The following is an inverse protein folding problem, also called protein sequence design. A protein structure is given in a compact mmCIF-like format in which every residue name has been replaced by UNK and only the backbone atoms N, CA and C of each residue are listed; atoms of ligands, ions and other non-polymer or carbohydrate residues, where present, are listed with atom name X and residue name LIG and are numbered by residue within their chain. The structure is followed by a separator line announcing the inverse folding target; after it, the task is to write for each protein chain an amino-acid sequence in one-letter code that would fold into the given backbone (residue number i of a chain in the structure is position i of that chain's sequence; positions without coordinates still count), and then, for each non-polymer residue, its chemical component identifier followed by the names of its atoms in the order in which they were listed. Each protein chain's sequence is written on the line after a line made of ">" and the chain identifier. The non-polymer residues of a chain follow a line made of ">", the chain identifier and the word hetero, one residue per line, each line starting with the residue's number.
data_IF_055046278263
#
_entry.id   IF_055046278263
#
_cell.length_a   1.000
_cell.length_b   1.000
_cell.length_c   1.000
_cell.angle_alpha   90.00
_cell.angle_beta   90.00
_cell.angle_gamma   90.00
#
_symmetry.space_group_name_H-M   'P 1'
#
loop_
_entity.id
_entity.type
_entity.pdbx_description
1 polymer ?
#
# COMPACT_ATOMS: atom_id res chain seq x y z
N UNK A 1 -4.62 24.22 23.26
CA UNK A 1 -4.36 23.41 22.17
C UNK A 1 -2.84 22.23 22.84
N UNK A 2 -2.90 21.52 23.29
CA UNK A 2 -2.34 20.24 23.47
C UNK A 2 -1.04 20.33 22.14
N UNK A 3 0.26 20.41 22.28
CA UNK A 3 1.23 20.16 21.26
C UNK A 3 1.80 18.70 21.43
N UNK A 4 1.16 18.06 20.07
CA UNK A 4 1.52 16.89 19.43
C UNK A 4 3.10 16.88 19.55
N UNK A 5 3.72 16.01 20.22
CA UNK A 5 5.10 15.69 20.31
C UNK A 5 5.60 14.21 19.69
N UNK A 6 6.04 14.32 18.25
CA UNK A 6 6.70 13.27 17.47
C UNK A 6 7.94 12.86 18.18
N UNK A 7 8.11 11.67 18.71
CA UNK A 7 9.23 10.78 19.53
C UNK A 7 9.51 9.91 18.81
N UNK A 8 11.11 9.69 17.89
CA UNK A 8 11.43 8.79 17.24
C UNK A 8 12.48 7.76 18.57
N UNK A 9 12.16 6.69 19.12
CA UNK A 9 13.03 6.01 20.18
C UNK A 9 13.98 5.43 18.65
N UNK A 10 15.00 5.87 18.91
CA UNK A 10 16.17 4.71 18.21
C UNK A 10 17.05 4.72 19.58
N UNK A 11 17.00 3.05 19.63
CA UNK A 11 17.54 2.26 20.27
C UNK A 11 19.02 2.29 20.01
N UNK A 12 20.14 2.84 20.27
CA UNK A 12 21.19 2.76 20.15
C UNK A 12 22.17 1.18 21.08
N UNK A 13 22.47 0.52 20.66
CA UNK A 13 23.56 -0.45 20.93
C UNK A 13 23.96 -0.89 19.82
N UNK A 14 25.54 -0.77 20.09
CA UNK A 14 27.05 -1.70 19.49
C UNK A 14 27.03 -1.69 18.21
N UNK A 15 28.03 -0.80 17.99
CA UNK A 15 28.91 -0.86 16.89
C UNK A 15 30.52 -1.38 17.44
N UNK A 16 30.61 -2.65 16.90
CA UNK A 16 32.08 -3.48 17.05
C UNK A 16 32.36 -4.44 15.96
N UNK A 17 32.72 -3.75 14.91
CA UNK A 17 33.97 -4.46 13.74
C UNK A 17 33.90 -5.57 13.37
N UNK A 18 33.80 -6.28 12.41
CA UNK A 18 34.46 -7.09 11.87
C UNK A 18 34.62 -6.91 9.98
N UNK A 19 35.76 -6.99 9.48
CA UNK A 19 36.22 -6.58 8.57
C UNK A 19 35.96 -7.21 7.00
N UNK A 20 35.54 -6.58 5.86
CA UNK A 20 35.59 -6.70 4.67
C UNK A 20 35.16 -8.06 4.10
N UNK A 21 34.21 -8.20 3.39
CA UNK A 21 33.95 -9.06 2.13
C UNK A 21 32.27 -9.36 1.97
N UNK A 22 31.67 -8.38 1.36
CA UNK A 22 30.37 -8.66 0.65
C UNK A 22 29.65 -7.11 0.32
N UNK A 23 30.00 -6.41 -1.16
CA UNK A 23 29.72 -5.42 -1.52
C UNK A 23 28.28 -5.44 -1.86
N UNK A 24 27.60 -6.71 -2.21
CA UNK A 24 26.76 -7.12 -3.02
C UNK A 24 25.81 -7.34 -1.97
N UNK A 25 26.21 -7.53 -0.50
CA UNK A 25 25.00 -8.19 0.52
C UNK A 25 24.35 -6.85 1.03
N UNK A 26 25.30 -6.11 1.18
CA UNK A 26 25.26 -4.90 1.87
C UNK A 26 24.06 -3.34 0.81
N UNK A 27 23.93 -4.10 -0.19
CA UNK A 27 23.26 -2.89 -0.80
C UNK A 27 21.41 -3.12 -0.50
N UNK A 28 21.24 -4.77 -0.70
CA UNK A 28 19.82 -5.65 0.32
C UNK A 28 19.36 -5.07 1.21
N UNK A 29 20.76 -5.56 2.20
CA UNK A 29 20.06 -4.96 3.73
C UNK A 29 20.24 -3.58 4.10
N UNK A 30 20.30 -2.29 3.43
CA UNK A 30 20.88 -1.08 3.66
C UNK A 30 18.97 -0.82 2.87
N UNK A 31 18.33 -1.72 1.85
CA UNK A 31 17.10 -1.69 1.03
C UNK A 31 16.11 -1.72 2.38
N UNK A 32 16.11 -2.70 2.86
CA UNK A 32 15.23 -3.87 3.73
C UNK A 32 15.20 -2.51 4.88
N UNK A 33 16.17 -2.25 5.51
CA UNK A 33 16.16 -0.85 6.44
C UNK A 33 15.76 -0.20 6.25
N UNK A 34 15.74 0.96 4.95
CA UNK A 34 14.95 1.89 4.47
C UNK A 34 13.03 1.42 4.35
N UNK A 35 12.90 0.53 3.76
CA UNK A 35 11.54 0.65 4.09
C UNK A 35 11.17 -0.35 5.35
N UNK A 36 11.58 -0.51 6.47
CA UNK A 36 11.19 -1.10 8.08
C UNK A 36 11.15 0.46 8.02
N UNK A 37 12.08 1.49 8.35
CA UNK A 37 12.36 2.74 9.30
C UNK A 37 10.84 3.33 9.62
N UNK A 38 10.19 3.53 9.03
CA UNK A 38 8.43 3.80 8.91
C UNK A 38 7.73 2.83 9.85
N UNK A 39 8.16 1.50 9.90
CA UNK A 39 7.38 1.09 11.29
C UNK A 39 7.65 1.68 12.76
N UNK A 40 8.67 1.87 12.46
CA UNK A 40 8.91 2.80 14.31
C UNK A 40 8.30 4.06 14.97
N UNK A 41 7.82 4.17 13.55
CA UNK A 41 7.06 6.14 14.16
C UNK A 41 5.35 4.94 14.86
N UNK A 42 5.60 5.81 16.28
CA UNK A 42 4.21 5.74 16.74
C UNK A 42 3.73 7.06 17.61
N UNK A 43 2.19 7.17 17.31
CA UNK A 43 1.94 8.32 18.23
C UNK A 43 1.76 7.95 19.56
N UNK A 44 2.39 9.15 20.66
CA UNK A 44 2.20 8.79 21.49
C UNK A 44 1.48 10.43 22.33
N UNK A 45 0.95 9.63 23.13
CA UNK A 45 -0.36 10.85 23.32
C UNK A 45 -0.12 10.94 24.93
N UNK A 46 0.40 11.97 25.76
CA UNK A 46 0.27 12.12 27.54
C UNK A 46 -1.45 12.71 27.67
N UNK A 47 -1.97 11.81 28.79
CA UNK A 47 -3.48 11.54 28.78
C UNK A 47 -3.17 12.17 30.34
N UNK A 48 -4.14 13.25 30.68
CA UNK A 48 -4.27 13.87 32.02
C UNK A 48 -5.35 13.47 32.74
N UNK A 49 -5.64 13.07 33.71
CA UNK A 49 -6.69 13.45 34.92
C UNK A 49 -7.62 14.51 34.50
N UNK A 50 -9.10 14.11 33.93
CA UNK A 50 -9.64 12.77 34.25
C UNK A 50 -9.82 11.83 32.97
N UNK A 51 -8.96 12.06 31.93
CA UNK A 51 -9.28 11.62 30.45
C UNK A 51 -8.15 10.26 31.06
N UNK A 52 -7.91 9.97 31.60
CA UNK A 52 -7.01 8.89 31.48
C UNK A 52 -8.13 7.57 32.00
N UNK A 53 -9.64 7.64 32.10
CA UNK A 53 -10.27 6.92 32.60
C UNK A 53 -11.12 6.30 30.97
N UNK A 54 -11.26 6.90 30.07
CA UNK A 54 -11.68 6.99 28.87
C UNK A 54 -10.30 6.99 28.03
N UNK A 55 -9.20 7.23 27.90
CA UNK A 55 -8.17 6.89 27.03
C UNK A 55 -6.82 6.17 27.60
N UNK A 56 -7.59 4.59 27.65
CA UNK A 56 -7.17 3.39 28.67
C UNK A 56 -5.74 3.13 27.45
N UNK A 57 -4.45 2.24 28.29
CA UNK A 57 -3.31 1.92 27.53
C UNK A 57 -3.93 1.02 26.33
N UNK A 58 -4.94 0.19 26.34
CA UNK A 58 -5.43 -0.61 24.77
C UNK A 58 -6.23 0.41 24.21
N UNK A 59 -7.27 1.37 24.74
CA UNK A 59 -7.43 2.59 23.88
C UNK A 59 -6.18 3.23 22.93
N UNK A 60 -5.25 3.64 23.47
CA UNK A 60 -4.33 4.11 22.98
C UNK A 60 -3.46 3.09 21.86
N UNK A 61 -3.46 1.92 22.08
CA UNK A 61 -2.92 0.88 21.20
C UNK A 61 -3.64 0.35 20.10
N UNK A 62 -5.06 0.72 20.10
CA UNK A 62 -5.80 0.70 19.03
C UNK A 62 -5.48 1.68 18.01
N UNK A 63 -5.53 3.13 18.67
CA UNK A 63 -5.22 4.20 18.09
C UNK A 63 -3.17 4.15 17.33
N UNK A 64 -2.66 3.95 17.81
CA UNK A 64 -1.37 2.89 17.43
C UNK A 64 -1.58 2.07 16.38
N UNK A 65 -1.75 1.50 16.02
CA UNK A 65 -2.22 0.20 15.19
C UNK A 65 -2.91 1.03 13.91
N UNK A 66 -3.53 1.53 14.26
CA UNK A 66 -4.24 2.36 13.39
C UNK A 66 -3.57 3.62 12.70
N UNK A 67 -2.89 4.43 13.44
CA UNK A 67 -2.07 5.29 13.06
C UNK A 67 -0.76 4.75 12.20
N UNK A 68 -0.30 3.48 12.48
CA UNK A 68 0.96 3.10 11.93
C UNK A 68 0.63 2.46 10.46
N UNK A 69 -0.50 1.85 10.53
CA UNK A 69 -0.86 1.20 9.04
C UNK A 69 -1.37 2.64 8.20
N UNK A 70 -2.47 3.65 8.69
CA UNK A 70 -2.27 4.64 7.74
C UNK A 70 -1.07 5.51 7.58
N UNK A 71 0.12 5.66 8.25
CA UNK A 71 1.27 6.54 7.77
C UNK A 71 2.13 5.54 6.70
N UNK A 72 1.95 3.75 6.74
CA UNK A 72 2.37 3.38 6.21
C UNK A 72 1.98 3.19 4.54
N UNK A 73 0.52 3.68 4.19
CA UNK A 73 0.02 3.44 3.58
C UNK A 73 -0.05 4.78 2.88
N UNK A 74 0.03 6.20 3.49
CA UNK A 74 0.35 7.11 2.85
C UNK A 74 1.68 7.44 2.47
N UNK A 75 2.86 7.03 3.09
CA UNK A 75 4.09 6.76 2.45
C UNK A 75 4.41 5.83 1.06
N UNK A 76 3.86 4.87 1.05
CA UNK A 76 3.67 4.27 -0.60
C UNK A 76 3.07 5.25 -1.19
N UNK A 77 1.94 5.86 -1.09
CA UNK A 77 1.08 6.59 -1.93
C UNK A 77 2.19 7.81 -2.22
N UNK A 78 2.91 8.71 -1.23
CA UNK A 78 4.10 9.44 -1.54
C UNK A 78 5.14 8.81 -2.62
N UNK A 79 5.34 7.63 -2.25
CA UNK A 79 6.84 7.02 -3.29
C UNK A 79 6.52 6.81 -4.42
N UNK A 80 5.00 6.72 -4.83
CA UNK A 80 5.34 6.04 -6.07
C UNK A 80 4.17 8.01 -7.12
N UNK A 81 4.34 8.62 -6.12
CA UNK A 81 3.72 10.13 -7.02
C UNK A 81 5.60 10.32 -7.27
N UNK A 82 6.42 10.54 -6.50
CA UNK A 82 7.23 11.06 -6.10
C UNK A 82 8.29 9.92 -7.76
N UNK A 83 8.38 8.98 -7.64
CA UNK A 83 8.56 8.22 -9.10
C UNK A 83 7.98 8.59 -10.52
N UNK A 84 6.60 8.87 -10.42
CA UNK A 84 5.73 9.49 -11.41
C UNK A 84 7.03 11.03 -11.31
N UNK A 85 6.67 11.77 -10.53
CA UNK A 85 7.48 13.19 -11.03
C UNK A 85 8.55 13.35 -11.58
N UNK A 86 9.86 12.21 -10.78
CA UNK A 86 11.28 12.16 -11.64
C UNK A 86 11.16 11.71 -12.90
N UNK A 87 10.08 10.46 -13.22
CA UNK A 87 10.06 10.88 -14.58
C UNK A 87 9.42 11.68 -15.68
N UNK A 88 8.61 11.92 -15.32
CA UNK A 88 8.23 13.41 -15.95
C UNK A 88 8.97 14.79 -15.94
N UNK A 89 9.67 14.71 -15.22
CA UNK A 89 10.98 15.61 -15.33
C UNK A 89 11.89 15.46 -16.46
N UNK A 90 12.57 14.10 -16.24
CA UNK A 90 13.25 13.28 -17.20
C UNK A 90 12.42 13.47 -19.06
N UNK A 91 11.84 12.96 -18.73
CA UNK A 91 10.90 13.08 -20.31
C UNK A 91 10.76 14.81 -20.73
N UNK A 92 10.59 15.87 -19.75
CA UNK A 92 10.34 17.03 -20.22
C UNK A 92 11.43 17.39 -20.64
N UNK A 93 13.16 17.18 -20.21
CA UNK A 93 14.43 17.08 -20.26
C UNK A 93 14.73 16.87 -21.56
N UNK A 94 14.01 15.18 -21.62
CA UNK A 94 14.61 14.86 -22.91
C UNK A 94 13.73 15.63 -24.47
N UNK A 95 12.89 16.14 -24.20
CA UNK A 95 12.17 16.69 -24.88
C UNK A 95 12.69 18.03 -25.38
N UNK A 96 12.90 18.73 -24.06
CA UNK A 96 14.09 19.68 -24.73
C UNK A 96 14.53 19.59 -25.18
N UNK A 97 16.06 19.03 -24.92
CA UNK A 97 16.82 18.51 -26.07
C UNK A 97 16.58 17.99 -27.19
N UNK A 98 15.46 16.91 -27.28
CA UNK A 98 14.98 16.98 -28.54
C UNK A 98 14.77 17.96 -29.67
N UNK A 99 14.08 18.97 -29.22
CA UNK A 99 14.04 20.32 -29.37
C UNK A 99 15.08 21.20 -30.15
N UNK A 100 16.46 21.05 -29.27
CA UNK A 100 17.56 21.39 -29.98
C UNK A 100 18.10 21.16 -31.15
N UNK A 101 18.53 19.42 -30.94
CA UNK A 101 19.19 18.22 -31.68
C UNK A 101 18.24 17.23 -32.21
N UNK A 102 18.28 17.90 -32.99
CA UNK A 102 17.07 16.55 -34.30
C UNK A 102 17.54 14.88 -34.35
N UNK A 103 18.96 14.93 -33.90
CA UNK A 103 19.74 13.47 -34.16
C UNK A 103 19.56 12.78 -32.74
N UNK A 104 19.12 12.92 -32.09
CA UNK A 104 18.96 12.01 -30.78
C UNK A 104 17.59 11.45 -30.81
N UNK A 105 16.75 11.87 -31.70
CA UNK A 105 15.45 11.06 -31.90
C UNK A 105 15.21 9.93 -31.33
N UNK A 106 16.13 8.87 -32.21
CA UNK A 106 15.88 7.69 -31.97
C UNK A 106 16.11 6.87 -30.64
N UNK A 107 16.91 7.32 -29.94
CA UNK A 107 17.50 6.77 -28.35
C UNK A 107 16.47 7.19 -27.60
N UNK A 108 16.23 8.28 -27.36
CA UNK A 108 14.90 8.95 -26.44
C UNK A 108 13.38 7.80 -26.98
N UNK A 109 12.95 8.14 -27.94
CA UNK A 109 12.31 6.83 -28.23
C UNK A 109 11.83 5.52 -28.16
N UNK A 110 13.00 5.02 -28.64
CA UNK A 110 13.55 3.61 -27.56
C UNK A 110 13.23 3.60 -26.17
N UNK A 111 14.34 4.47 -25.27
CA UNK A 111 13.78 4.58 -23.81
C UNK A 111 12.07 4.79 -23.49
N UNK A 112 11.74 5.54 -23.65
CA UNK A 112 10.02 5.67 -24.36
C UNK A 112 9.23 4.35 -24.23
N UNK A 113 9.70 3.61 -25.31
CA UNK A 113 9.06 2.45 -24.99
C UNK A 113 9.42 1.08 -24.45
N UNK A 114 10.20 1.23 -23.93
CA UNK A 114 11.03 0.07 -23.06
C UNK A 114 10.33 0.97 -21.34
N UNK A 115 10.13 1.70 -20.78
CA UNK A 115 9.62 2.22 -19.92
C UNK A 115 8.36 2.26 -19.63
N UNK A 116 7.26 2.25 -20.99
CA UNK A 116 6.14 2.35 -21.00
C UNK A 116 5.52 1.19 -20.02
N UNK A 117 5.64 0.06 -20.45
CA UNK A 117 5.41 -0.82 -19.49
C UNK A 117 5.20 -0.81 -17.91
N UNK A 118 6.45 -0.10 -17.50
CA UNK A 118 7.10 0.03 -16.34
C UNK A 118 5.86 1.17 -15.62
N UNK A 119 5.30 2.48 -16.45
CA UNK A 119 4.23 3.31 -16.32
C UNK A 119 2.77 2.69 -15.71
N UNK A 120 2.73 1.89 -16.59
CA UNK A 120 1.19 0.69 -16.67
C UNK A 120 0.99 0.20 -15.02
N UNK A 121 2.44 -0.66 -15.02
CA UNK A 121 2.26 -1.04 -13.26
C UNK A 121 2.26 0.02 -12.20
N UNK A 122 3.44 0.93 -12.56
CA UNK A 122 3.01 2.04 -11.41
C UNK A 122 1.55 2.42 -11.18
N UNK A 123 1.07 2.75 -12.25
CA UNK A 123 -0.26 3.51 -12.30
C UNK A 123 -1.47 2.48 -11.59
N UNK A 124 -1.14 1.06 -12.43
CA UNK A 124 -1.96 0.08 -11.68
C UNK A 124 -1.80 0.21 -10.00
N UNK A 125 -0.53 0.18 -9.58
CA UNK A 125 -0.51 -0.20 -8.10
C UNK A 125 -1.14 2.00 -7.52
N UNK A 126 -0.65 2.45 -8.06
CA UNK A 126 -1.30 3.75 -7.64
C UNK A 126 -2.41 3.92 -7.47
N UNK A 127 -3.18 3.63 -8.13
CA UNK A 127 -4.62 3.40 -8.45
C UNK A 127 -5.45 2.29 -7.23
N UNK A 128 -4.55 1.41 -7.37
CA UNK A 128 -4.72 0.31 -5.57
C UNK A 128 -4.69 0.93 -4.27
N UNK A 129 -3.58 1.38 -4.55
CA UNK A 129 -3.06 2.00 -3.21
C UNK A 129 -4.24 3.77 -3.11
N UNK A 130 -4.39 4.65 -4.26
CA UNK A 130 -5.31 5.08 -3.69
C UNK A 130 -7.02 5.43 -3.29
N UNK A 131 -7.45 3.83 -4.34
CA UNK A 131 -8.80 3.59 -3.86
C UNK A 131 -8.96 2.64 -2.29
N UNK A 132 -7.81 2.35 -1.91
CA UNK A 132 -7.65 1.62 -0.60
C UNK A 132 -7.45 3.26 0.56
N UNK A 133 -6.63 4.31 0.35
CA UNK A 133 -6.67 5.13 0.87
C UNK A 133 -8.18 5.78 1.13
N UNK A 134 -8.87 6.04 -0.26
CA UNK A 134 -10.34 6.44 0.16
C UNK A 134 -11.33 6.35 1.19
N UNK A 135 -11.11 4.54 0.89
CA UNK A 135 -11.82 3.50 1.19
C UNK A 135 -11.89 3.69 2.83
N UNK A 136 -10.16 3.78 3.16
CA UNK A 136 -10.25 3.42 4.62
C UNK A 136 -10.92 5.18 5.46
N UNK A 137 -10.16 6.39 5.00
CA UNK A 137 -10.28 7.69 5.19
C UNK A 137 -11.69 7.99 5.07
N UNK A 138 -12.81 7.81 4.13
CA UNK A 138 -13.75 8.57 3.80
C UNK A 138 -14.67 8.03 4.31
N UNK A 139 -14.79 6.15 3.43
CA UNK A 139 -16.15 5.33 3.67
C UNK A 139 -15.87 4.79 5.34
N UNK A 140 -14.80 4.68 5.92
CA UNK A 140 -14.60 3.70 7.34
C UNK A 140 -14.35 5.05 8.64
N UNK A 141 -12.87 5.80 8.28
CA UNK A 141 -13.29 7.01 9.04
C UNK A 141 -13.90 7.91 9.78
N UNK A 142 -14.23 8.13 8.68
CA UNK A 142 -15.19 9.96 8.64
C UNK A 142 -16.21 9.36 8.72
N UNK A 143 -16.95 8.05 7.90
CA UNK A 143 -18.59 7.58 8.30
C UNK A 143 -18.35 7.19 9.51
N UNK A 144 -17.59 6.03 10.52
CA UNK A 144 -17.62 6.41 11.86
C UNK A 144 -17.37 6.98 13.23
N UNK A 145 -16.73 7.98 12.38
CA UNK A 145 -16.67 9.43 13.01
C UNK A 145 -18.05 10.36 13.07
N UNK A 146 -18.36 10.49 12.25
CA UNK A 146 -20.01 11.16 12.22
C UNK A 146 -20.76 9.98 12.77
N UNK A 147 -21.00 8.78 13.11
CA UNK A 147 -21.61 8.42 13.99
C UNK A 147 -21.30 8.77 15.32
N UNK A 148 -20.10 8.20 15.76
CA UNK A 148 -19.62 8.78 17.06
C UNK A 148 -20.30 10.03 17.75
N UNK A 149 -19.82 11.21 16.72
CA UNK A 149 -20.54 12.55 16.93
C UNK A 149 -21.63 12.56 17.26
N UNK A 150 -22.67 12.02 16.61
CA UNK A 150 -23.72 11.83 17.09
C UNK A 150 -24.33 11.58 18.27
N UNK A 151 -23.20 10.22 18.48
CA UNK A 151 -23.83 9.55 20.04
C UNK A 151 -23.49 10.21 20.96
N UNK A 152 -22.34 11.17 20.88
CA UNK A 152 -21.71 11.95 21.65
C UNK A 152 -22.17 13.24 21.88
N UNK A 153 -22.88 14.02 20.86
CA UNK A 153 -24.14 14.74 21.08
C UNK A 153 -25.33 14.21 22.23
N UNK A 154 -25.85 13.01 21.60
CA UNK A 154 -27.51 12.75 22.71
C UNK A 154 -26.74 12.36 23.37
N UNK A 155 -26.07 11.39 24.05
CA UNK A 155 -25.55 11.01 25.67
C UNK A 155 -25.27 11.34 26.25
N UNK A 156 -25.38 11.49 28.08
CA UNK A 156 -25.06 12.17 29.00
C UNK A 156 -24.12 11.64 29.77
N UNK A 157 -24.61 10.06 29.45
CA UNK A 157 -24.03 8.81 30.41
C UNK A 157 -22.17 8.83 30.19
N UNK A 158 -21.86 8.74 30.79
CA UNK A 158 -19.64 8.70 30.63
C UNK A 158 -19.76 6.60 30.24
N UNK A 159 -20.65 5.69 30.63
CA UNK A 159 -20.42 4.55 30.63
C UNK A 159 -20.88 4.22 29.18
N UNK A 160 -21.99 5.45 28.45
CA UNK A 160 -22.34 5.24 27.11
C UNK A 160 -21.33 5.40 25.96
N UNK A 161 -21.27 6.68 26.50
CA UNK A 161 -19.76 7.31 26.27
C UNK A 161 -18.52 6.57 25.43
N UNK A 162 -17.93 5.93 26.79
CA UNK A 162 -17.21 4.85 27.07
C UNK A 162 -16.91 3.41 25.70
N UNK A 163 -18.70 3.02 25.98
CA UNK A 163 -18.83 2.40 24.97
C UNK A 163 -18.69 2.29 23.91
N UNK A 164 -19.43 3.74 23.52
CA UNK A 164 -19.73 3.94 21.72
C UNK A 164 -18.44 4.01 21.29
N UNK A 165 -17.43 4.75 21.79
CA UNK A 165 -15.82 4.81 21.71
C UNK A 165 -15.26 3.36 21.39
N UNK A 166 -15.29 2.61 22.36
CA UNK A 166 -14.80 1.08 22.28
C UNK A 166 -15.62 0.65 21.12
N UNK A 167 -16.82 0.92 20.39
CA UNK A 167 -17.15 0.67 19.35
C UNK A 167 -16.55 0.81 18.04
N UNK A 168 -16.65 2.53 18.08
CA UNK A 168 -15.95 3.26 17.25
C UNK A 168 -14.42 2.83 16.38
N UNK A 169 -14.03 2.45 17.60
CA UNK A 169 -12.30 1.93 17.22
C UNK A 169 -12.34 0.23 16.96
N UNK A 170 -13.21 -0.68 17.52
CA UNK A 170 -13.26 -1.84 17.28
C UNK A 170 -13.86 -1.80 15.38
N UNK A 171 -14.78 -1.02 15.03
CA UNK A 171 -15.61 -0.47 13.65
C UNK A 171 -14.35 -0.26 13.05
N UNK A 172 -13.55 0.78 13.30
CA UNK A 172 -12.05 1.07 12.70
C UNK A 172 -11.39 0.12 11.88
N UNK A 173 -10.60 -0.41 13.32
CA UNK A 173 -10.26 -2.33 13.56
C UNK A 173 -10.64 -3.39 12.29
N UNK A 174 -11.85 -2.93 12.08
CA UNK A 174 -12.96 -4.92 11.44
C UNK A 174 -12.67 -3.96 10.05
N UNK A 175 -13.00 -3.10 9.91
CA UNK A 175 -13.60 -2.54 8.60
C UNK A 175 -12.28 -2.27 7.93
N UNK A 176 -11.58 -1.73 8.48
CA UNK A 176 -9.89 -1.36 7.66
C UNK A 176 -9.36 -2.90 7.28
N UNK A 177 -9.88 -4.27 7.54
CA UNK A 177 -9.46 -5.54 7.78
C UNK A 177 -8.34 -5.39 8.47
N UNK A 178 -7.62 -4.56 9.50
CA UNK A 178 -6.55 -5.27 10.53
C UNK A 178 -6.56 -5.98 11.54
N UNK A 179 -7.82 -6.59 11.76
CA UNK A 179 -8.08 -8.18 12.17
C UNK A 179 -8.24 -9.28 11.28
N UNK A 180 -7.66 -9.12 10.46
CA UNK A 180 -7.94 -10.30 9.10
C UNK A 180 -6.79 -10.05 8.87
N UNK A 181 -5.62 -11.27 9.76
CA UNK A 181 -4.31 -11.72 9.25
C UNK A 181 -3.94 -11.98 7.90
N UNK A 182 -4.99 -12.68 7.25
CA UNK A 182 -4.79 -12.85 5.61
C UNK A 182 -5.05 -11.60 4.99
N UNK A 183 -5.76 -10.83 5.06
CA UNK A 183 -5.74 -9.60 4.23
C UNK A 183 -4.56 -8.55 4.65
N UNK A 184 -4.21 -7.99 5.90
CA UNK A 184 -3.21 -7.60 6.78
C UNK A 184 -2.03 -7.55 5.71
N UNK A 185 -1.56 -9.24 6.25
CA UNK A 185 -0.19 -9.67 5.64
C UNK A 185 -0.09 -9.55 3.68
N UNK A 186 -1.32 -9.82 2.90
CA UNK A 186 -1.20 -9.16 1.77
C UNK A 186 -1.15 -7.64 1.61
N UNK A 187 -1.95 -6.92 2.16
CA UNK A 187 -2.14 -5.57 2.25
C UNK A 187 -0.16 -4.89 2.45
N UNK A 188 0.01 -5.65 3.06
CA UNK A 188 1.41 -5.44 3.93
C UNK A 188 2.54 -5.60 2.80
N UNK A 189 2.34 -6.54 2.07
CA UNK A 189 2.77 -7.31 0.88
C UNK A 189 3.03 -6.77 -0.47
N UNK A 190 1.86 -5.81 -0.41
CA UNK A 190 1.51 -4.87 -1.58
C UNK A 190 2.08 -4.14 -1.06
N UNK A 191 1.78 -3.56 -0.15
CA UNK A 191 3.02 -1.67 0.25
C UNK A 191 4.32 -1.94 0.18
N UNK A 192 5.44 -3.32 0.07
CA UNK A 192 6.14 -3.57 0.60
C UNK A 192 6.94 -3.38 -1.11
N UNK A 193 5.88 -4.51 -1.90
CA UNK A 193 6.13 -4.09 -3.10
C UNK A 193 6.09 -3.23 -4.26
N UNK A 194 5.39 -2.33 -3.90
CA UNK A 194 5.26 -0.62 -4.42
C UNK A 194 6.48 0.13 -4.04
N UNK A 195 7.17 -0.40 -2.83
CA UNK A 195 8.29 0.94 -2.60
C UNK A 195 9.11 0.31 -3.03
N UNK A 196 9.50 -1.13 -3.16
CA UNK A 196 10.77 -1.94 -3.77
C UNK A 196 10.26 -1.57 -5.46
N UNK A 197 9.37 -1.43 -5.96
CA UNK A 197 9.41 -1.07 -7.46
C UNK A 197 9.78 0.48 -7.70
N UNK A 198 8.99 1.20 -6.84
CA UNK A 198 9.75 2.68 -6.87
C UNK A 198 11.48 2.59 -6.89
N UNK A 199 12.10 1.63 -5.92
CA UNK A 199 13.39 1.57 -5.56
C UNK A 199 13.95 1.11 -6.68
N UNK A 200 13.44 0.46 -7.40
CA UNK A 200 13.88 -0.48 -8.33
C UNK A 200 14.15 0.25 -9.91
N UNK A 201 12.85 1.09 -10.23
CA UNK A 201 13.16 2.01 -11.22
C UNK A 201 14.24 3.51 -11.15
N UNK A 202 14.28 3.86 -9.76
CA UNK A 202 15.17 5.00 -9.21
C UNK A 202 16.61 4.23 -10.04
N UNK A 203 16.70 2.79 -9.52
CA UNK A 203 17.94 2.20 -9.91
C UNK A 203 18.08 1.46 -11.55
N UNK A 204 17.05 2.01 -12.23
CA UNK A 204 17.36 1.65 -13.37
C UNK A 204 17.79 2.66 -14.38
N UNK A 205 17.85 3.88 -14.21
CA UNK A 205 18.24 4.71 -14.48
C UNK A 205 20.21 4.52 -14.45
N UNK A 206 20.19 4.01 -13.67
CA UNK A 206 21.79 3.59 -13.11
C UNK A 206 21.83 2.13 -13.61
N UNK A 207 21.72 1.37 -14.44
CA UNK A 207 21.61 0.14 -14.50
C UNK A 207 21.20 -1.44 -14.58
N UNK A 208 20.22 -0.95 -13.42
CA UNK A 208 19.86 -2.02 -12.47
C UNK A 208 19.16 -2.84 -13.43
N UNK A 209 19.00 -4.60 -12.71
CA UNK A 209 18.35 -5.48 -13.66
C UNK A 209 16.94 -5.42 -13.85
N UNK A 210 16.91 -5.51 -14.73
CA UNK A 210 15.00 -5.47 -15.74
C UNK A 210 14.66 -6.70 -15.33
N UNK A 211 15.20 -7.62 -14.72
CA UNK A 211 14.47 -8.73 -13.90
C UNK A 211 13.79 -8.89 -12.67
N UNK A 212 14.33 -7.59 -12.19
CA UNK A 212 13.66 -7.46 -10.79
C UNK A 212 12.22 -6.77 -10.61
N UNK A 213 12.28 -5.78 -11.62
CA UNK A 213 10.89 -4.96 -12.05
C UNK A 213 9.92 -5.87 -12.88
N UNK A 214 10.53 -6.92 -13.77
CA UNK A 214 9.41 -7.91 -13.78
C UNK A 214 8.62 -9.33 -12.83
N UNK A 215 9.35 -9.20 -11.97
CA UNK A 215 9.37 -10.07 -11.05
C UNK A 215 8.83 -9.56 -9.45
N UNK A 216 8.17 -7.88 -9.59
CA UNK A 216 8.16 -7.11 -8.87
C UNK A 216 6.77 -6.94 -9.36
N UNK A 217 6.51 -6.92 -10.73
CA UNK A 217 4.98 -6.41 -11.63
C UNK A 217 4.50 -7.95 -11.23
N UNK A 218 4.88 -9.25 -11.35
CA UNK A 218 4.33 -10.35 -11.07
C UNK A 218 3.42 -10.52 -10.06
N UNK A 219 4.70 -10.38 -8.77
CA UNK A 219 4.03 -10.59 -7.47
C UNK A 219 2.81 -9.69 -7.07
N UNK A 220 2.67 -8.37 -7.79
CA UNK A 220 2.27 -7.53 -7.10
C UNK A 220 0.69 -8.10 -7.91
N UNK A 221 0.43 -7.91 -9.15
CA UNK A 221 -0.50 -8.92 -9.76
C UNK A 221 -0.91 -9.92 -9.20
N UNK A 222 -0.04 -10.73 -8.96
CA UNK A 222 -0.49 -12.12 -7.77
C UNK A 222 -1.03 -11.68 -6.93
N UNK A 223 -0.73 -10.73 -5.80
CA UNK A 223 -1.28 -10.32 -4.44
C UNK A 223 -2.20 -9.44 -5.08
N UNK A 224 -2.31 -8.49 -5.56
CA UNK A 224 -3.75 -7.71 -6.00
C UNK A 224 -5.17 -8.42 -6.84
N UNK A 225 -4.58 -9.62 -7.00
CA UNK A 225 -5.60 -10.60 -7.63
C UNK A 225 -6.47 -11.40 -6.61
N UNK A 226 -5.05 -11.89 -5.83
CA UNK A 226 -5.62 -12.51 -4.53
C UNK A 226 -6.15 -11.56 -3.41
N UNK A 227 -6.14 -10.27 -3.34
CA UNK A 227 -6.89 -9.47 -2.39
C UNK A 227 -8.22 -9.34 -2.98
N UNK A 228 -8.25 -9.18 -4.03
CA UNK A 228 -9.84 -8.62 -4.85
C UNK A 228 -11.04 -9.76 -4.43
N UNK A 229 -10.07 -10.95 -5.22
CA UNK A 229 -10.63 -12.53 -4.61
C UNK A 229 -11.00 -12.84 -3.28
N UNK A 230 -9.99 -12.46 -1.93
CA UNK A 230 -10.37 -12.82 -0.92
C UNK A 230 -11.46 -11.45 -0.70
N UNK A 231 -11.30 -10.17 -0.88
CA UNK A 231 -12.27 -9.15 -0.52
C UNK A 231 -13.87 -9.74 -1.14
N UNK A 232 -13.83 -10.01 -2.48
CA UNK A 232 -15.43 -10.16 -3.37
C UNK A 232 -15.53 -11.65 -2.77
N UNK A 233 -15.25 -12.19 -1.55
CA UNK A 233 -15.47 -13.75 -1.00
C UNK A 233 -16.65 -13.30 -0.46
N UNK A 234 -17.96 -14.26 -0.43
CA UNK A 234 -19.09 -14.38 0.64
C UNK A 234 -19.66 -14.12 1.90
N UNK A 235 -18.04 -14.61 2.46
CA UNK A 235 -17.32 -14.69 4.08
C UNK A 235 -17.38 -13.05 3.99
N UNK A 236 -16.60 -12.56 3.32
CA UNK A 236 -16.75 -10.86 3.60
C UNK A 236 -17.60 -9.42 2.77
N UNK A 237 -18.14 -9.91 2.09
CA UNK A 237 -18.66 -9.25 0.94
C UNK A 237 -19.94 -8.73 1.74
N UNK A 238 -20.92 -10.36 2.38
CA UNK A 238 -22.28 -10.38 2.98
C UNK A 238 -22.08 -10.29 3.83
N UNK A 239 -20.44 -9.78 4.77
CA UNK A 239 -20.52 -9.36 6.31
C UNK A 239 -21.31 -8.00 6.91
N UNK A 240 -21.81 -7.86 7.84
CA UNK A 240 -22.06 -6.59 8.22
C UNK A 240 -20.87 -5.40 8.68
N UNK A 241 -19.82 -6.31 9.00
CA UNK A 241 -18.62 -5.98 9.35
C UNK A 241 -18.09 -4.57 8.50
N UNK A 242 -18.36 -5.18 7.15
CA UNK A 242 -17.59 -4.17 5.70
C UNK A 242 -18.67 -3.71 4.99
N UNK A 243 -19.72 -2.84 5.55
CA UNK A 243 -20.79 -2.17 5.11
C UNK A 243 -20.79 -1.19 3.50
N UNK A 244 -19.24 -0.65 3.38
CA UNK A 244 -18.93 -0.11 2.29
C UNK A 244 -17.71 -0.96 1.29
N UNK A 245 -17.89 -1.89 1.97
CA UNK A 245 -16.60 -3.35 1.14
C UNK A 245 -17.10 -3.54 -0.33
N UNK A 246 -18.32 -3.43 -0.34
CA UNK A 246 -18.95 -3.09 -1.70
C UNK A 246 -18.71 -2.36 -3.04
N UNK A 247 -19.13 -0.88 -2.49
CA UNK A 247 -18.65 -0.21 -2.81
C UNK A 247 -16.80 0.14 -3.52
N UNK A 248 -16.04 -0.41 -2.50
CA UNK A 248 -14.74 -0.48 -2.61
C UNK A 248 -14.64 -1.61 -3.91
N UNK A 249 -14.70 -2.57 -3.64
CA UNK A 249 -14.77 -3.04 -4.78
C UNK A 249 -15.53 -2.94 -6.24
N UNK A 250 -16.37 -2.51 -6.00
CA UNK A 250 -16.88 -1.63 -7.66
C UNK A 250 -16.45 -0.89 -7.92
N UNK A 251 -15.83 0.24 -6.93
CA UNK A 251 -14.13 1.06 -7.16
C UNK A 251 -13.05 0.65 -7.78
N UNK A 252 -12.79 -0.37 -7.55
CA UNK A 252 -11.60 -1.25 -7.72
C UNK A 252 -12.04 -2.35 -9.03
N UNK A 253 -12.95 -2.87 -9.17
CA UNK A 253 -13.26 -3.41 -10.64
C UNK A 253 -14.36 -2.76 -11.72
N UNK A 254 -14.04 -1.21 -11.52
CA UNK A 254 -15.19 -0.08 -12.51
C UNK A 254 -14.94 -0.80 -14.25
N UNK A 255 -12.98 -1.34 -14.95
CA UNK A 255 -13.48 -1.44 -15.46
C UNK A 255 -13.11 -3.00 -16.13
N UNK A 256 -13.65 -3.61 -14.98
CA UNK A 256 -13.79 -5.32 -15.18
C UNK A 256 -12.09 -5.73 -14.98
N UNK A 257 -11.20 -4.95 -14.61
CA UNK A 257 -10.14 -5.47 -15.21
C UNK A 257 -9.66 -6.61 -14.35
N UNK A 258 -10.03 -7.05 -13.23
CA UNK A 258 -9.63 -8.53 -12.34
C UNK A 258 -10.39 -9.43 -12.56
N UNK A 259 -11.68 -8.99 -12.92
CA UNK A 259 -12.97 -10.09 -14.03
C UNK A 259 -12.24 -10.82 -14.73
N UNK A 260 -11.42 -9.73 -15.73
CA UNK A 260 -10.93 -10.40 -17.56
C UNK A 260 -9.92 -11.23 -16.63
N UNK A 261 -8.71 -10.33 -15.94
CA UNK A 261 -7.89 -10.95 -15.70
C UNK A 261 -7.99 -12.71 -14.90
N UNK A 262 -8.85 -12.49 -14.12
CA UNK A 262 -9.12 -13.80 -13.70
C UNK A 262 -9.96 -14.94 -14.77
N UNK A 263 -10.41 -14.32 -15.71
CA UNK A 263 -10.89 -15.28 -16.77
C UNK A 263 -9.83 -15.73 -17.26
N UNK A 264 -8.60 -14.68 -18.08
CA UNK A 264 -7.74 -15.05 -18.32
C UNK A 264 -6.84 -16.28 -17.72
N UNK A 265 -6.59 -16.38 -16.69
CA UNK A 265 -5.78 -17.32 -15.66
C UNK A 265 -6.48 -18.42 -16.26
N UNK A 266 -7.87 -18.51 -15.87
CA UNK A 266 -8.55 -19.60 -15.84
C UNK A 266 -9.01 -20.27 -17.90
N UNK A 267 -8.28 -19.49 -18.70
CA UNK A 267 -8.36 -19.83 -19.75
C UNK A 267 -6.99 -20.78 -20.25
N UNK A 268 -5.90 -19.76 -19.87
CA UNK A 268 -4.18 -20.76 -19.88
C UNK A 268 -4.45 -21.71 -19.15
N UNK A 269 -4.65 -21.73 -18.20
CA UNK A 269 -4.67 -23.17 -17.80
C UNK A 269 -5.72 -24.32 -18.06
N UNK A 270 -6.18 -24.09 -19.21
CA UNK A 270 -7.27 -24.92 -20.25
C UNK A 270 -6.58 -25.80 -20.89
N UNK A 271 -5.69 -25.00 -21.61
CA UNK A 271 -4.78 -25.34 -23.36
C UNK A 271 -4.06 -26.66 -22.46
N UNK A 272 -4.65 -27.75 -22.76
CA UNK A 272 -3.93 -28.79 -23.43
C UNK A 272 -3.03 -29.21 -24.45
N UNK A 273 -2.17 -29.37 -24.34
CA UNK A 273 -1.26 -29.39 -25.60
C UNK A 273 -1.75 -30.75 -25.82
N UNK A 274 -2.37 -30.57 -27.27
CA UNK A 274 -2.95 -31.63 -28.50
C UNK A 274 -2.05 -32.60 -28.52
N UNK A 275 -2.44 -34.18 -28.77
CA UNK A 275 -2.14 -34.66 -29.07
C UNK A 275 -1.68 -34.56 -30.73
N UNK A 276 -0.08 -34.87 -31.23
CA UNK A 276 -0.27 -34.58 -32.34
C UNK A 276 -0.58 -36.22 -32.85
N UNK A 277 -1.50 -36.66 -33.57
CA UNK A 277 -1.91 -37.23 -34.79
C UNK A 277 -1.08 -38.00 -35.76
N UNK A 278 0.00 -38.32 -35.50
CA UNK A 278 0.40 -39.28 -36.95
C UNK A 278 -0.02 -39.94 -37.53
N UNK A 279 -0.52 -39.60 -38.91
CA UNK A 279 -1.11 -40.32 -39.65
C UNK A 279 -0.63 -40.95 -40.99
N UNK A 280 -0.25 -41.33 -40.80
CA UNK A 280 0.69 -42.89 -41.85
C UNK A 280 -0.01 -41.86 -43.21
#
# INVERSE_FOLDING_TARGET
>A
MPLFGMKSSTSQKDLQKSNTSDLSLQGKASSELALDGWHTIALEYSVDWPLQLFFTPDVLSKYRKVFQYLIRLKRTQMELEKSWTAVMHQDHVDFSDYCKDRKNSSATQLRRLRTKPFWRVREHMAFLIRNLQFYIQVDVIESQWNVLQTHVQDSHDFTELVTFHQDYLSALISQSFLDIGSVSRILDSIMKLCLQFCWSIEQYETGANMFEIDHITEEFNKKSNSLYTILRSSRLAGSQRAPFLRQFLMRLNFNSFFETTARGVMNSGRLRPGTASTQL
#
